data_IF_297459387974
#
_entry.id   IF_297459387974
#
_cell.length_a   1.000
_cell.length_b   1.000
_cell.length_c   1.000
_cell.angle_alpha   90.00
_cell.angle_beta   90.00
_cell.angle_gamma   90.00
#
_symmetry.space_group_name_H-M   'P 1'
#
loop_
_entity.id
_entity.type
_entity.pdbx_description
1 polymer ?
#
# COMPACT_ATOMS: atom_id res chain seq x y z
N UNK A 1 -16.13 0.95 30.17
CA UNK A 1 -15.14 0.54 31.34
C UNK A 1 -14.18 1.27 30.88
N UNK A 2 -13.61 2.35 31.79
CA UNK A 2 -12.37 2.34 31.74
C UNK A 2 -11.99 3.72 31.03
N UNK A 3 -12.31 4.95 30.79
CA UNK A 3 -11.43 6.21 30.55
C UNK A 3 -10.32 6.17 30.97
N UNK A 4 -9.38 5.67 29.66
CA UNK A 4 -7.87 5.67 30.32
C UNK A 4 -7.29 5.97 28.62
N UNK A 5 -6.83 6.80 28.23
CA UNK A 5 -6.37 7.83 27.06
C UNK A 5 -5.92 6.96 25.82
N UNK A 6 -6.91 6.13 25.13
CA UNK A 6 -7.20 5.16 24.00
C UNK A 6 -5.82 5.65 23.13
N UNK A 7 -4.75 6.14 23.06
CA UNK A 7 -3.59 6.86 22.26
C UNK A 7 -3.01 5.13 21.41
N UNK A 8 -3.51 5.16 20.17
CA UNK A 8 -3.09 3.76 19.32
C UNK A 8 -1.62 3.67 19.19
N UNK A 9 -1.26 2.66 19.88
CA UNK A 9 -0.17 2.22 20.28
C UNK A 9 0.50 2.13 18.52
N UNK A 10 2.10 3.03 19.16
CA UNK A 10 2.97 3.19 17.70
C UNK A 10 2.95 2.00 16.55
N UNK A 11 2.92 1.01 17.37
CA UNK A 11 3.07 -0.77 16.57
C UNK A 11 1.67 -0.28 15.79
N UNK A 12 0.81 -0.30 16.22
CA UNK A 12 -0.82 -0.06 15.02
C UNK A 12 -0.39 0.61 13.47
N UNK A 13 0.17 1.67 14.10
CA UNK A 13 0.77 2.94 12.89
C UNK A 13 1.47 2.09 11.55
N UNK A 14 2.47 1.50 12.63
CA UNK A 14 3.30 0.07 11.90
C UNK A 14 2.62 -0.42 11.14
N UNK A 15 1.78 -1.13 11.65
CA UNK A 15 1.22 -2.08 11.35
C UNK A 15 -0.07 -1.81 10.16
N UNK A 16 -0.60 -0.93 10.30
CA UNK A 16 -1.35 0.05 9.57
C UNK A 16 -0.70 0.79 7.81
N UNK A 17 0.49 0.87 8.42
CA UNK A 17 1.46 0.99 6.96
C UNK A 17 2.11 0.12 6.13
N UNK A 18 2.62 -0.90 6.42
CA UNK A 18 2.64 -2.08 6.28
C UNK A 18 1.52 -2.97 5.48
N UNK A 19 0.21 -2.41 5.96
CA UNK A 19 -1.29 -2.97 5.44
C UNK A 19 -1.38 -2.25 3.96
N UNK A 20 -1.22 -0.61 4.24
CA UNK A 20 -1.62 0.24 3.33
C UNK A 20 -0.45 0.06 2.40
N UNK A 21 0.44 -0.15 2.54
CA UNK A 21 1.80 -0.20 1.24
C UNK A 21 1.81 -1.98 0.70
N UNK A 22 1.27 -2.74 1.10
CA UNK A 22 1.22 -3.73 0.70
C UNK A 22 -0.21 -3.95 -0.13
N UNK A 23 -1.19 -3.40 0.16
CA UNK A 23 -3.37 -3.41 -0.12
C UNK A 23 -2.44 -2.34 -1.36
N UNK A 24 -1.70 -1.32 -1.44
CA UNK A 24 -1.77 -0.22 -2.79
C UNK A 24 -0.47 -0.79 -3.45
N UNK A 25 0.36 -1.73 -2.90
CA UNK A 25 1.35 -2.62 -3.98
C UNK A 25 0.83 -3.45 -5.39
N UNK A 26 -0.45 -4.71 -4.01
CA UNK A 26 -0.76 -5.14 -4.65
C UNK A 26 -2.10 -4.76 -5.40
N UNK A 27 -2.67 -3.73 -5.24
CA UNK A 27 -4.19 -2.98 -6.07
C UNK A 27 -3.22 -2.65 -7.43
N UNK A 28 -2.07 -2.23 -7.79
CA UNK A 28 -1.17 -2.08 -8.96
C UNK A 28 -0.78 -3.14 -9.32
N UNK A 29 -0.71 -4.61 -8.89
CA UNK A 29 -0.27 -5.50 -9.41
C UNK A 29 -1.38 -5.98 -9.83
N UNK A 30 -2.60 -5.85 -9.39
CA UNK A 30 -3.94 -6.58 -9.65
C UNK A 30 -4.28 -5.65 -10.55
N UNK A 31 -4.26 -4.27 -10.68
CA UNK A 31 -5.26 -3.71 -11.98
C UNK A 31 -3.95 -3.17 -13.05
N UNK A 32 -3.18 -2.75 -12.54
CA UNK A 32 -2.28 -2.65 -13.93
C UNK A 32 -1.49 -2.97 -14.81
N UNK A 33 -1.78 -4.45 -15.01
CA UNK A 33 -1.07 -5.03 -15.61
C UNK A 33 0.15 -4.91 -16.05
N UNK A 34 1.12 -5.25 -15.57
CA UNK A 34 2.67 -5.15 -15.67
C UNK A 34 3.25 -3.35 -15.78
N UNK A 35 3.45 -2.92 -14.72
CA UNK A 35 4.37 -1.84 -14.75
C UNK A 35 5.24 -1.61 -15.77
N UNK A 36 5.87 -2.51 -16.60
CA UNK A 36 7.08 -3.08 -17.04
C UNK A 36 6.15 -2.58 -18.89
N UNK A 37 4.94 -3.35 -18.93
CA UNK A 37 4.91 -3.26 -20.16
C UNK A 37 3.96 -1.85 -20.55
N UNK A 38 3.75 -0.51 -19.38
CA UNK A 38 3.41 1.03 -19.43
C UNK A 38 4.64 1.78 -19.83
N UNK A 39 6.28 1.17 -19.61
CA UNK A 39 7.26 1.55 -19.79
C UNK A 39 8.05 1.07 -21.10
N UNK A 40 7.75 0.22 -21.70
CA UNK A 40 7.71 -0.69 -22.70
C UNK A 40 7.45 0.27 -24.18
N UNK A 41 6.02 0.30 -23.64
CA UNK A 41 5.30 0.65 -24.93
C UNK A 41 5.70 1.89 -25.84
N UNK A 42 5.58 3.36 -24.90
CA UNK A 42 6.69 4.67 -25.70
C UNK A 42 8.12 4.35 -25.58
N UNK A 43 8.69 3.20 -25.14
CA UNK A 43 9.99 3.08 -26.12
C UNK A 43 10.32 2.13 -27.65
N UNK A 44 8.90 2.00 -27.49
CA UNK A 44 9.28 0.81 -28.96
C UNK A 44 7.95 1.75 -30.03
N UNK A 45 7.30 2.87 -29.70
CA UNK A 45 6.25 3.40 -30.41
C UNK A 45 7.15 5.03 -30.76
#
# INVERSE_FOLDING_TARGET
>A
MAETNSRVPFWWLVVFLLLALGAGAAAIFTVGGSLIAGIALPILA
#
